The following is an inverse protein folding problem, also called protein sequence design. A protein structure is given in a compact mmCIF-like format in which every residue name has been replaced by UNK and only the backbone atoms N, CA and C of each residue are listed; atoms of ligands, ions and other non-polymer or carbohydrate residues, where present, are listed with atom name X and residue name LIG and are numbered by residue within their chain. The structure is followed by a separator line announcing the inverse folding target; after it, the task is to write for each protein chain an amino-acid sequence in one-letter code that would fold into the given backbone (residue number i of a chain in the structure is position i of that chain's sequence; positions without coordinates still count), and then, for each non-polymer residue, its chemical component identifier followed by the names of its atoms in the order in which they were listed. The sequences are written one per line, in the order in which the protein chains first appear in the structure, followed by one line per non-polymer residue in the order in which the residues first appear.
data_IF_665647941729
#
_entry.id   IF_665647941729
#
_cell.length_a   1.000
_cell.length_b   1.000
_cell.length_c   1.000
_cell.angle_alpha   90.00
_cell.angle_beta   90.00
_cell.angle_gamma   90.00
#
_symmetry.space_group_name_H-M   'P 1'
#
loop_
_entity.id
_entity.type
_entity.pdbx_description
1 polymer ?
#
# COMPACT_ATOMS: atom_id res chain seq x y z
N UNK A 1 18.07 12.57 -2.24
CA UNK A 1 16.76 11.97 -1.18
C UNK A 1 16.56 10.73 -2.66
N UNK A 2 17.33 9.97 -2.43
CA UNK A 2 17.48 8.45 -3.17
C UNK A 2 16.96 7.47 -2.81
N UNK A 3 14.98 7.42 -2.81
CA UNK A 3 14.48 6.29 -2.63
C UNK A 3 14.29 5.56 -3.81
N UNK A 4 15.53 4.48 -4.37
CA UNK A 4 14.86 3.57 -5.84
C UNK A 4 14.65 2.80 -5.06
N UNK A 5 13.22 2.51 -5.86
CA UNK A 5 12.30 1.47 -6.11
C UNK A 5 13.64 0.53 -6.35
N UNK A 6 13.74 -0.42 -5.27
CA UNK A 6 14.82 -1.41 -5.62
C UNK A 6 13.67 -2.42 -6.39
N UNK A 7 14.31 -3.70 -7.45
CA UNK A 7 13.79 -4.49 -7.80
C UNK A 7 13.90 -5.58 -6.84
N UNK A 8 12.39 -5.27 -5.80
CA UNK A 8 12.31 -6.40 -5.02
C UNK A 8 11.81 -8.36 -5.42
N UNK A 9 13.28 -8.68 -5.18
CA UNK A 9 13.16 -10.04 -5.23
C UNK A 9 12.06 -10.26 -5.16
N UNK A 10 11.24 -10.86 -5.99
CA UNK A 10 9.36 -11.33 -5.76
C UNK A 10 9.63 -12.72 -4.73
N UNK A 11 10.45 -13.23 -4.58
CA UNK A 11 11.18 -14.74 -3.89
C UNK A 11 11.59 -14.49 -2.07
N UNK A 12 11.37 -13.61 -1.86
CA UNK A 12 11.52 -13.27 -0.19
C UNK A 12 10.55 -12.42 -0.04
N UNK A 13 9.54 -12.16 0.07
CA UNK A 13 8.23 -10.98 0.76
C UNK A 13 8.48 -11.64 2.37
N UNK A 14 8.14 -10.71 3.09
CA UNK A 14 7.85 -10.72 4.27
C UNK A 14 6.45 -10.00 4.60
N UNK A 15 6.18 -10.29 5.55
CA UNK A 15 4.89 -9.68 6.31
C UNK A 15 5.17 -8.36 6.43
N UNK A 16 5.80 -7.85 6.99
CA UNK A 16 7.11 -6.32 7.01
C UNK A 16 6.97 -5.76 5.80
N UNK A 17 7.38 -6.12 5.00
CA UNK A 17 7.81 -5.69 3.45
C UNK A 17 5.93 -5.55 3.40
N UNK A 18 5.27 -6.14 3.31
CA UNK A 18 3.63 -5.74 2.83
C UNK A 18 3.38 -4.26 3.71
N UNK A 19 3.28 -4.63 4.90
CA UNK A 19 3.17 -3.10 5.96
C UNK A 19 3.24 -1.92 5.62
N UNK A 20 5.10 -1.96 5.41
CA UNK A 20 5.79 -1.15 4.89
C UNK A 20 5.14 -0.31 3.77
N UNK A 21 5.16 -1.31 2.67
CA UNK A 21 4.55 -0.87 1.14
C UNK A 21 2.83 0.00 1.64
N UNK A 22 2.62 -0.86 2.19
CA UNK A 22 0.59 -0.49 2.79
C UNK A 22 0.91 0.70 3.84
N UNK A 23 1.70 1.34 4.21
CA UNK A 23 1.79 2.71 5.00
C UNK A 23 3.27 3.15 3.56
N UNK A 24 3.36 3.22 2.69
CA UNK A 24 4.12 3.97 2.10
C UNK A 24 3.19 5.21 1.38
N UNK A 25 3.72 6.51 1.11
CA UNK A 25 3.07 7.38 0.37
C UNK A 25 2.92 7.41 -0.64
N UNK A 26 1.54 7.34 -1.23
CA UNK A 26 1.39 7.26 -2.52
C UNK A 26 0.59 8.92 -3.01
N UNK A 27 0.96 9.33 -4.53
CA UNK A 27 0.10 10.13 -5.11
C UNK A 27 -1.12 10.03 -5.62
N UNK A 28 -2.46 10.56 -5.69
CA UNK A 28 -3.49 10.45 -5.94
C UNK A 28 -3.24 11.32 -7.10
N UNK A 29 -3.49 10.24 -8.11
CA UNK A 29 -3.71 11.45 -9.52
C UNK A 29 -4.26 10.46 -10.52
N UNK A 30 -4.67 11.35 -12.27
CA UNK A 30 -5.26 10.39 -13.28
C UNK A 30 -7.09 10.42 -12.62
N UNK A 31 -7.13 9.03 -12.41
CA UNK A 31 -8.68 8.70 -11.71
C UNK A 31 -8.83 9.12 -10.18
N UNK A 32 -7.93 8.72 -9.77
CA UNK A 32 -7.88 8.97 -8.53
C UNK A 32 -7.79 10.17 -7.58
N UNK A 33 -7.76 11.28 -8.97
CA UNK A 33 -7.59 12.80 -8.02
C UNK A 33 -8.14 13.35 -6.53
N UNK A 34 -7.72 13.51 -5.67
CA UNK A 34 -8.64 14.07 -4.69
C UNK A 34 -9.65 15.49 -4.67
N UNK A 35 -10.82 15.14 -3.84
CA UNK A 35 -12.20 16.19 -4.19
C UNK A 35 -10.90 17.29 -2.77
N UNK A 36 -11.05 18.41 -3.23
CA UNK A 36 -10.64 19.90 -2.24
C UNK A 36 -11.21 20.68 -1.91
N UNK A 37 -11.90 20.47 -0.54
CA UNK A 37 -13.40 21.28 -0.13
C UNK A 37 -13.24 22.94 -0.26
N UNK A 38 -11.53 23.10 -0.69
CA UNK A 38 -11.04 24.69 -0.27
C UNK A 38 -10.86 25.21 -2.21
N UNK A 39 -10.61 24.16 -2.46
CA UNK A 39 -10.45 24.74 -3.98
C UNK A 39 -11.77 24.51 -4.74
N UNK A 40 -12.84 23.72 -4.31
CA UNK A 40 -14.06 23.47 -4.66
C UNK A 40 -13.77 22.13 -6.28
N UNK A 41 -12.71 21.58 -6.12
CA UNK A 41 -11.78 20.54 -7.35
C UNK A 41 -11.17 19.74 -7.16
N UNK A 42 -11.00 18.40 -8.33
CA UNK A 42 -10.51 17.36 -7.77
C UNK A 42 -8.88 17.75 -8.34
N UNK A 43 -7.92 17.39 -7.66
CA UNK A 43 -6.75 17.62 -7.36
C UNK A 43 -5.85 16.39 -6.93
N UNK A 44 -4.24 16.64 -7.57
CA UNK A 44 -3.37 15.91 -6.97
C UNK A 44 -3.26 16.05 -5.56
N UNK A 45 -2.96 14.85 -4.68
CA UNK A 45 -3.01 14.72 -3.37
C UNK A 45 -2.09 14.02 -2.77
N UNK A 46 -1.34 14.05 -2.20
CA UNK A 46 -0.25 12.61 -1.59
C UNK A 46 -1.58 12.31 0.01
N UNK A 47 -1.42 10.68 -0.25
CA UNK A 47 -2.05 10.37 0.88
C UNK A 47 -0.83 9.06 1.44
N UNK A 48 -1.25 9.30 2.58
CA UNK A 48 -0.26 8.37 3.61
C UNK A 48 -1.06 7.93 4.42
N UNK A 49 -1.41 5.93 4.35
CA UNK A 49 -1.88 5.43 5.25
C UNK A 49 -1.23 4.75 6.76
N UNK A 50 -1.97 4.93 7.52
CA UNK A 50 -1.09 4.88 8.95
C UNK A 50 -2.25 3.99 9.56
N UNK A 51 -1.66 2.93 10.82
CA UNK A 51 -2.42 2.36 11.59
C UNK A 51 -2.23 2.74 12.88
N UNK A 52 -3.11 3.93 13.35
CA UNK A 52 -2.83 4.58 14.64
C UNK A 52 -2.75 3.65 15.60
N UNK A 53 -4.12 2.49 15.85
CA UNK A 53 -4.11 1.62 16.98
C UNK A 53 -4.80 0.44 16.25
N UNK A 54 -4.10 -0.59 16.91
CA UNK A 54 -4.77 -1.92 16.32
C UNK A 54 -5.56 -2.55 17.44
N UNK A 55 -6.61 -3.23 17.45
CA UNK A 55 -7.22 -4.07 18.15
C UNK A 55 -6.30 -5.15 18.78
N UNK A 56 -7.36 -6.02 19.88
CA UNK A 56 -6.64 -7.49 20.28
C UNK A 56 -6.36 -8.14 19.66
N UNK A 57 -7.62 -8.27 18.52
CA UNK A 57 -7.55 -9.46 17.16
C UNK A 57 -6.89 -8.46 15.90
N UNK A 58 -5.98 -8.71 15.50
CA UNK A 58 -5.80 -7.84 13.99
C UNK A 58 -5.83 -8.92 12.84
N UNK A 59 -6.57 -8.99 11.66
CA UNK A 59 -6.93 -9.39 10.70
C UNK A 59 -6.24 -8.84 9.68
N UNK A 60 -5.42 -9.65 9.09
CA UNK A 60 -4.74 -8.96 7.43
C UNK A 60 -4.99 -10.15 6.76
N UNK A 61 -5.59 -9.35 5.72
CA UNK A 61 -6.18 -9.54 4.52
C UNK A 61 -5.20 -8.81 3.19
N UNK A 62 -4.31 -10.17 2.47
CA UNK A 62 -4.03 -9.92 1.76
C UNK A 62 -4.49 -10.03 0.15
N UNK A 63 -3.66 -8.60 -0.36
CA UNK A 63 -4.55 -8.29 -1.86
C UNK A 63 -4.02 -9.19 -2.83
N UNK A 64 -4.11 -10.00 -3.11
CA UNK A 64 -3.64 -11.40 -4.28
C UNK A 64 -4.50 -11.27 -5.42
N UNK A 65 -5.24 -10.34 -5.68
CA UNK A 65 -6.22 -10.55 -6.56
C UNK A 65 -5.80 -9.16 -7.43
N UNK A 66 -5.55 -9.02 -8.79
CA UNK A 66 -5.83 -7.90 -10.02
C UNK A 66 -6.51 -8.46 -10.89
N UNK A 67 -6.73 -7.31 -11.68
CA UNK A 67 -7.99 -7.71 -12.63
C UNK A 67 -7.59 -8.62 -13.75
N UNK A 68 -6.78 -9.31 -13.82
CA UNK A 68 -5.91 -10.10 -14.53
C UNK A 68 -5.66 -11.55 -14.53
N UNK A 69 -4.95 -11.60 -13.06
CA UNK A 69 -4.35 -12.42 -12.70
C UNK A 69 -4.18 -12.88 -10.69
N UNK A 70 -3.67 -13.68 -10.31
CA UNK A 70 -3.74 -13.92 -8.59
C UNK A 70 -2.25 -14.04 -8.85
N UNK A 71 -1.79 -13.60 -7.70
CA UNK A 71 -0.17 -13.55 -7.12
C UNK A 71 0.12 -14.39 -6.15
N UNK A 72 0.46 -15.45 -6.72
CA UNK A 72 1.09 -16.57 -5.62
C UNK A 72 2.48 -16.11 -4.70
N UNK A 73 2.82 -15.34 -5.41
CA UNK A 73 4.18 -15.10 -3.90
C UNK A 73 3.92 -15.44 -3.07
N UNK A 74 4.31 -16.47 -2.49
CA UNK A 74 4.70 -16.51 -0.91
C UNK A 74 5.15 -15.53 0.03
N UNK A 75 4.34 -15.06 1.18
CA UNK A 75 4.49 -14.34 2.29
C UNK A 75 5.30 -15.18 3.42
N UNK A 76 6.35 -14.39 3.90
CA UNK A 76 6.91 -14.97 5.33
C UNK A 76 6.19 -13.90 6.40
N UNK A 77 5.75 -14.75 7.17
CA UNK A 77 4.86 -13.92 8.44
C UNK A 77 5.22 -15.26 9.65
N UNK A 78 5.51 -14.22 10.78
CA UNK A 78 6.18 -15.01 12.28
C UNK A 78 4.68 -15.71 12.66
N UNK A 79 4.69 -16.74 12.84
CA UNK A 79 3.78 -17.83 13.69
C UNK A 79 4.19 -17.89 15.43
#
# INVERSE_FOLDING_TARGET
LSWSFEDKDFKNVSLDDCLRNFSQQEVLQGDNLWYCSRCKEHKEATRHLQVYKSNKILVIAFKRFNRMKKLNTPIKFPV
#
